data_IF_247994620145
#
_entry.id   IF_247994620145
#
_cell.length_a   1.000
_cell.length_b   1.000
_cell.length_c   1.000
_cell.angle_alpha   90.00
_cell.angle_beta   90.00
_cell.angle_gamma   90.00
#
_symmetry.space_group_name_H-M   'P 1'
#
loop_
_entity.id
_entity.type
_entity.pdbx_description
1 polymer ?
#
# COMPACT_ATOMS: atom_id res chain seq x y z
N UNK A 1 -13.47 5.54 -0.63
CA UNK A 1 -12.49 6.44 -1.74
C UNK A 1 -11.53 5.51 -2.45
N UNK A 2 -11.13 4.95 -3.38
CA UNK A 2 -9.99 4.24 -3.96
C UNK A 2 -9.60 5.57 -4.84
N UNK A 3 -8.24 5.60 -4.40
CA UNK A 3 -7.35 6.86 -5.03
C UNK A 3 -6.21 5.64 -5.80
N UNK A 4 -6.90 5.32 -7.00
CA UNK A 4 -5.78 4.73 -8.02
C UNK A 4 -5.64 5.43 -9.33
N UNK A 5 -4.50 5.99 -9.33
CA UNK A 5 -3.81 7.11 -10.35
C UNK A 5 -3.21 5.92 -11.02
N UNK A 6 -4.07 5.10 -12.16
CA UNK A 6 -3.53 4.31 -12.93
C UNK A 6 -3.09 4.81 -14.08
N UNK A 7 -3.11 6.04 -14.62
CA UNK A 7 -2.99 7.08 -15.16
C UNK A 7 -1.05 7.52 -15.80
N UNK A 8 -0.56 7.81 -14.42
CA UNK A 8 0.79 7.62 -14.90
C UNK A 8 1.70 6.76 -15.64
N UNK A 9 1.49 6.02 -15.78
CA UNK A 9 2.24 4.67 -16.05
C UNK A 9 2.48 5.22 -17.53
N UNK A 10 1.25 5.70 -18.50
CA UNK A 10 0.83 5.82 -20.33
C UNK A 10 1.79 7.33 -20.49
N UNK A 11 1.22 8.22 -19.36
CA UNK A 11 1.74 9.81 -19.64
C UNK A 11 3.92 9.71 -19.25
N UNK A 12 4.17 8.05 -18.90
CA UNK A 12 5.27 8.97 -18.77
C UNK A 12 5.96 9.43 -17.44
N UNK A 13 4.61 10.10 -16.59
CA UNK A 13 5.12 10.76 -15.14
C UNK A 13 4.77 10.15 -13.85
N UNK A 14 5.00 9.22 -13.95
CA UNK A 14 4.59 7.94 -12.70
C UNK A 14 6.23 7.34 -12.62
N UNK A 15 6.98 7.22 -10.91
CA UNK A 15 8.04 6.73 -10.76
C UNK A 15 8.08 5.47 -11.75
N UNK A 16 8.76 4.76 -12.07
CA UNK A 16 9.02 3.14 -12.90
C UNK A 16 9.41 2.14 -11.85
N UNK A 17 9.90 2.53 -10.30
CA UNK A 17 10.60 1.82 -9.37
C UNK A 17 9.67 0.76 -8.73
N UNK A 18 8.84 1.54 -8.23
CA UNK A 18 7.31 0.59 -7.34
C UNK A 18 6.15 1.18 -7.69
N UNK A 19 5.34 0.25 -7.77
CA UNK A 19 4.11 0.04 -8.45
C UNK A 19 3.12 -0.41 -7.45
N UNK A 20 2.03 0.22 -6.52
CA UNK A 20 1.41 -0.21 -5.19
C UNK A 20 0.22 0.84 -5.60
N UNK A 21 -0.88 -0.09 -4.42
CA UNK A 21 -2.38 1.01 -4.63
C UNK A 21 -2.79 0.80 -2.95
N UNK A 22 -2.95 1.75 -2.79
CA UNK A 22 -3.42 2.35 -1.55
C UNK A 22 -5.15 2.14 -0.99
N UNK A 23 -5.64 0.92 -0.93
CA UNK A 23 -7.37 0.53 -0.75
C UNK A 23 -7.83 0.66 0.56
N UNK A 24 -8.47 2.22 0.54
CA UNK A 24 -9.10 2.86 1.58
C UNK A 24 -10.71 2.21 1.94
N UNK A 25 -11.18 1.20 2.89
CA UNK A 25 -12.06 1.23 2.77
C UNK A 25 -12.80 0.79 3.95
N UNK A 26 -14.05 0.54 4.15
CA UNK A 26 -15.30 0.08 5.56
C UNK A 26 -15.48 -1.05 5.64
N UNK A 27 -15.03 -2.10 4.60
CA UNK A 27 -15.56 -3.29 4.36
C UNK A 27 -14.84 -4.06 2.61
N UNK A 28 -15.02 -5.13 2.83
CA UNK A 28 -15.18 -5.38 1.35
C UNK A 28 -16.38 -7.15 1.22
N UNK A 29 -17.27 -7.07 0.84
CA UNK A 29 -18.62 -8.46 0.73
C UNK A 29 -17.14 -9.47 -0.17
N UNK A 30 -16.81 -9.01 -1.16
CA UNK A 30 -16.00 -10.26 -1.58
C UNK A 30 -14.62 -10.53 -1.37
N UNK A 31 -13.61 -11.28 -2.06
CA UNK A 31 -12.19 -11.31 -1.82
C UNK A 31 -11.87 -10.77 -3.27
N UNK A 32 -12.54 -10.62 -4.05
CA UNK A 32 -12.68 -9.91 -5.62
C UNK A 32 -10.91 -10.76 -6.32
N UNK A 33 -10.73 -11.97 -5.97
CA UNK A 33 -9.80 -12.50 -7.02
C UNK A 33 -9.87 -12.92 -8.04
N UNK A 34 -10.95 -12.92 -8.97
CA UNK A 34 -10.32 -13.28 -10.59
C UNK A 34 -10.65 -12.01 -11.08
N UNK A 35 -10.31 -10.55 -10.23
CA UNK A 35 -9.37 -9.22 -10.80
C UNK A 35 -8.40 -9.40 -10.27
N UNK A 36 -7.42 -10.16 -9.46
CA UNK A 36 -6.16 -10.04 -9.46
C UNK A 36 -5.79 -10.85 -10.25
N UNK A 37 -6.19 -12.13 -10.48
CA UNK A 37 -6.03 -13.31 -11.23
C UNK A 37 -5.49 -12.46 -12.56
N UNK A 38 -6.39 -11.77 -13.43
CA UNK A 38 -6.21 -11.51 -14.91
C UNK A 38 -5.32 -10.17 -15.21
N UNK A 39 -5.29 -9.37 -13.83
CA UNK A 39 -4.45 -7.79 -13.75
C UNK A 39 -3.00 -8.06 -13.62
N UNK A 40 -3.07 -8.96 -12.07
CA UNK A 40 -1.75 -8.50 -11.01
C UNK A 40 -1.08 -10.36 -11.03
N UNK A 41 -1.88 -11.29 -11.44
CA UNK A 41 -1.41 -12.59 -10.91
C UNK A 41 -0.01 -13.32 -12.64
N UNK A 42 0.47 -14.05 -12.56
CA UNK A 42 1.27 -14.68 -11.57
C UNK A 42 2.53 -13.86 -11.09
N UNK A 43 2.91 -12.85 -11.34
CA UNK A 43 4.18 -12.34 -11.32
C UNK A 43 3.58 -10.96 -10.05
N UNK A 44 2.58 -10.66 -9.48
CA UNK A 44 2.08 -9.75 -8.33
C UNK A 44 3.46 -8.52 -8.07
N UNK A 45 3.10 -7.95 -9.69
CA UNK A 45 3.91 -6.24 -9.58
C UNK A 45 3.17 -5.59 -9.08
N UNK A 46 1.95 -5.32 -8.51
CA UNK A 46 1.29 -3.80 -8.05
C UNK A 46 1.25 -4.51 -6.65
N UNK A 47 1.53 -4.18 -5.62
CA UNK A 47 1.57 -3.84 -4.60
C UNK A 47 0.04 -3.29 -3.69
N UNK A 48 -0.17 -4.10 -3.39
CA UNK A 48 -1.90 -4.09 -2.40
C UNK A 48 -2.01 -3.46 -1.02
N UNK A 49 -1.66 -2.32 -0.45
CA UNK A 49 -2.23 -2.08 0.89
C UNK A 49 -3.56 -1.93 0.96
N UNK A 50 -4.30 -2.45 1.94
CA UNK A 50 -5.45 -2.13 2.38
C UNK A 50 -5.62 -1.50 4.01
N UNK A 51 -6.20 -0.46 3.85
CA UNK A 51 -6.84 0.54 4.99
C UNK A 51 -8.27 0.14 5.55
N UNK A 52 -7.95 -0.78 6.43
CA UNK A 52 -9.92 -0.64 6.96
C UNK A 52 -10.29 0.11 8.09
N UNK A 53 -11.41 0.99 7.61
CA UNK A 53 -11.72 2.03 8.47
C UNK A 53 -13.46 1.49 9.09
N UNK A 54 -12.92 1.74 10.45
CA UNK A 54 -14.20 1.60 11.12
C UNK A 54 -13.96 0.20 12.39
N UNK A 55 -14.72 0.14 12.95
CA UNK A 55 -14.80 -1.29 14.58
C UNK A 55 -15.39 -2.14 13.82
N UNK A 56 -15.45 -2.18 12.36
CA UNK A 56 -16.36 -3.81 11.75
C UNK A 56 -15.26 -4.64 11.62
N UNK A 57 -15.12 -5.84 12.22
CA UNK A 57 -14.63 -6.67 11.62
C UNK A 57 -14.82 -8.00 10.96
N UNK A 58 -15.99 -7.60 10.61
CA UNK A 58 -16.94 -8.42 9.41
C UNK A 58 -16.48 -9.09 8.06
N UNK A 59 -16.00 -8.10 7.80
CA UNK A 59 -15.42 -7.45 6.64
C UNK A 59 -13.65 -7.66 6.68
N UNK A 60 -13.08 -7.49 7.28
CA UNK A 60 -11.58 -7.32 7.90
C UNK A 60 -10.69 -8.82 6.65
N UNK A 61 -11.55 -9.94 6.67
CA UNK A 61 -10.83 -10.99 6.40
C UNK A 61 -10.59 -11.03 4.91
N UNK A 62 -11.75 -10.51 4.63
CA UNK A 62 -11.82 -10.35 2.93
C UNK A 62 -10.70 -9.24 2.42
N UNK A 63 -10.49 -7.99 3.16
CA UNK A 63 -9.54 -7.41 3.27
C UNK A 63 -7.95 -7.85 3.50
N UNK A 64 -7.93 -8.42 4.40
CA UNK A 64 -6.54 -8.57 4.74
C UNK A 64 -6.35 -9.80 3.47
N UNK A 65 -7.09 -10.41 3.11
CA UNK A 65 -6.66 -11.79 2.26
C UNK A 65 -6.44 -10.53 0.87
N UNK A 66 -7.16 -9.28 0.50
CA UNK A 66 -6.91 -8.62 -0.64
C UNK A 66 -5.40 -8.32 -0.69
N UNK A 67 -4.62 -7.83 0.61
CA UNK A 67 -3.03 -7.42 0.58
C UNK A 67 -2.10 -8.53 0.84
N UNK A 68 -2.38 -9.78 1.43
CA UNK A 68 -1.61 -10.42 1.85
C UNK A 68 -1.35 -11.33 0.64
N UNK A 69 -2.45 -11.22 -0.60
CA UNK A 69 -2.40 -12.54 -1.74
C UNK A 69 -1.54 -11.19 -2.81
N UNK A 70 -1.46 -10.22 -2.48
CA UNK A 70 -0.39 -9.29 -3.60
C UNK A 70 0.53 -8.74 -2.95
N UNK A 71 1.69 -9.23 -2.09
CA UNK A 71 2.70 -8.85 -1.45
C UNK A 71 2.56 -7.24 -0.91
N UNK A 72 0.90 -6.86 -0.47
CA UNK A 72 1.20 -5.94 0.38
C UNK A 72 0.90 -5.91 1.77
N UNK A 73 0.42 -4.64 2.71
CA UNK A 73 0.19 -4.97 3.88
C UNK A 73 -1.24 -4.42 4.44
N UNK A 74 -1.96 -5.26 5.51
CA UNK A 74 -3.23 -4.49 5.74
C UNK A 74 -3.49 -3.95 7.34
N UNK A 75 -3.72 -2.87 7.25
CA UNK A 75 -4.26 -2.13 8.84
C UNK A 75 -5.68 -1.80 8.80
N UNK A 76 -6.15 -1.83 10.41
CA UNK A 76 -7.20 -1.23 10.67
C UNK A 76 -7.37 -0.17 11.83
N UNK A 77 -7.95 0.98 10.89
CA UNK A 77 -7.94 2.17 11.28
C UNK A 77 -9.14 2.13 12.15
N UNK A 78 -9.55 1.73 13.91
CA UNK A 78 -10.61 1.83 14.35
C UNK A 78 -10.83 2.89 15.04
N UNK A 79 -9.99 3.65 15.12
CA UNK A 79 -9.89 5.07 15.82
C UNK A 79 -9.47 6.41 15.40
N UNK A 80 -9.97 7.54 15.36
CA UNK A 80 -9.01 9.11 14.90
C UNK A 80 -7.81 9.07 15.40
N UNK A 81 -7.60 8.61 17.33
CA UNK A 81 -6.22 8.30 17.48
C UNK A 81 -5.33 7.63 16.91
N UNK A 82 -5.50 6.17 16.24
CA UNK A 82 -5.19 5.47 15.51
C UNK A 82 -4.63 5.70 14.16
N UNK A 83 -4.70 6.92 13.41
CA UNK A 83 -4.54 7.34 12.07
C UNK A 83 -2.92 7.77 12.25
N UNK A 84 -2.64 8.20 13.53
CA UNK A 84 -1.08 8.81 13.23
C UNK A 84 -0.02 7.92 13.53
N UNK A 85 -0.35 6.80 14.16
CA UNK A 85 0.92 5.54 13.74
C UNK A 85 0.53 4.45 12.68
N UNK A 86 -0.66 4.40 12.55
CA UNK A 86 -1.80 3.26 11.35
C UNK A 86 -0.82 4.14 10.06
N UNK A 87 -0.52 5.36 9.67
CA UNK A 87 -0.24 5.70 8.47
C UNK A 87 0.71 5.65 8.05
N UNK A 88 2.10 5.67 8.85
CA UNK A 88 3.19 5.14 8.02
C UNK A 88 3.44 4.46 8.83
N UNK A 89 3.15 3.24 8.62
CA UNK A 89 3.44 1.21 8.81
C UNK A 89 3.96 0.83 7.68
N UNK A 90 3.01 1.42 6.18
CA UNK A 90 3.81 1.00 4.92
C UNK A 90 5.42 1.22 4.47
N UNK A 91 5.72 2.07 5.03
CA UNK A 91 6.90 2.25 4.93
C UNK A 91 7.96 1.04 5.52
N UNK A 92 7.77 0.27 6.27
CA UNK A 92 8.66 -0.45 6.84
C UNK A 92 8.48 -1.77 5.92
N UNK A 93 7.07 -2.17 5.21
CA UNK A 93 7.32 -2.97 4.23
C UNK A 93 7.44 -2.37 2.58
N UNK A 94 7.96 -1.41 2.80
CA UNK A 94 8.83 -0.78 1.44
C UNK A 94 10.14 -0.81 1.10
N UNK A 95 10.71 -0.87 2.51
CA UNK A 95 12.00 -0.56 2.59
C UNK A 95 12.46 -2.35 2.46
N UNK A 96 12.03 -3.07 2.89
CA UNK A 96 12.59 -4.50 2.72
C UNK A 96 13.20 -5.08 1.94
N UNK A 97 13.08 -4.86 0.51
CA UNK A 97 13.88 -4.90 -0.76
C UNK A 97 14.91 -3.89 -0.61
N UNK A 98 15.26 -3.19 0.18
CA UNK A 98 16.95 -1.64 0.02
C UNK A 98 17.50 -2.49 0.99
N UNK A 99 17.18 -3.10 2.16
CA UNK A 99 17.92 -4.05 2.64
C UNK A 99 18.76 -4.86 2.74
N UNK A 100 18.17 -5.75 1.65
CA UNK A 100 18.20 -6.87 1.09
C UNK A 100 19.63 -6.57 0.00
N UNK A 101 19.59 -5.45 -0.59
CA UNK A 101 20.08 -4.58 -1.80
C UNK A 101 21.12 -4.34 -0.96
N UNK A 102 22.65 -4.34 -1.22
CA UNK A 102 24.18 -4.13 -0.05
C UNK A 102 23.98 -3.34 -1.12
N UNK A 103 23.49 -2.32 -1.44
CA UNK A 103 24.29 -1.03 -2.17
C UNK A 103 23.41 0.09 -1.37
N UNK A 104 24.43 1.20 -0.96
CA UNK A 104 23.98 1.97 0.20
C UNK A 104 24.00 2.83 -0.47
N UNK A 105 23.53 3.89 -1.35
CA UNK A 105 23.35 4.89 -1.93
C UNK A 105 23.16 6.21 -1.30
N UNK A 106 23.99 7.07 -0.99
CA UNK A 106 23.84 8.15 -0.13
C UNK A 106 22.71 9.42 -1.23
N UNK A 107 21.57 9.70 -0.38
CA UNK A 107 20.21 9.94 -1.01
C UNK A 107 20.48 11.43 -0.01
N UNK A 108 20.21 12.82 -1.16
CA UNK A 108 20.26 13.93 -0.13
C UNK A 108 18.86 14.39 -0.39
N UNK A 109 18.42 15.00 0.79
CA UNK A 109 16.80 15.49 0.86
C UNK A 109 17.20 16.68 0.18
N UNK A 110 15.40 17.32 -0.12
CA UNK A 110 15.60 18.50 -0.75
C UNK A 110 15.67 19.58 0.80
N UNK A 111 16.11 20.76 0.41
CA UNK A 111 16.21 22.07 1.60
C UNK A 111 15.22 22.16 2.73
N UNK A 112 15.12 22.22 3.45
CA UNK A 112 13.72 21.78 4.16
C UNK A 112 14.35 22.96 5.75
N UNK A 113 13.07 23.49 6.58
CA UNK A 113 13.26 24.60 7.23
C UNK A 113 13.72 23.61 8.64
N UNK A 114 15.13 23.66 8.94
CA UNK A 114 15.39 23.31 10.41
C UNK A 114 14.27 23.97 11.64
N UNK A 115 13.77 22.40 12.35
CA UNK A 115 13.13 22.57 13.51
C UNK A 115 13.99 22.89 14.69
N UNK A 116 14.08 24.07 14.70
CA UNK A 116 15.32 24.72 16.06
C UNK A 116 14.29 24.40 17.31
#
# INVERSE_FOLDING_TARGET
MAFVHFQFREAGQGGLCNQAIMLITDGAVEEYEPVFEKYNWPEKRVRMFTYLIGREVTFAQNVKWIACSNKGYYTQISTLADVQENVMEYLHVLSRPMVINHDHDIIWTEAYMDSA
#
